data_IF_473971020019
#
_entry.id   IF_473971020019
#
_cell.length_a   1.000
_cell.length_b   1.000
_cell.length_c   1.000
_cell.angle_alpha   90.00
_cell.angle_beta   90.00
_cell.angle_gamma   90.00
#
_symmetry.space_group_name_H-M   'P 1'
#
loop_
_entity.id
_entity.type
_entity.pdbx_description
1 polymer ?
#
# COMPACT_ATOMS: atom_id res chain seq x y z
N UNK A 1 1.04 17.37 -0.69
CA UNK A 1 1.27 16.93 -2.26
C UNK A 1 0.73 17.24 -2.89
N UNK A 2 1.72 17.76 -3.95
CA UNK A 2 1.82 18.35 -5.39
C UNK A 2 0.66 17.57 -6.34
N UNK A 3 -0.40 18.30 -6.65
CA UNK A 3 -1.20 17.43 -7.42
C UNK A 3 -0.99 18.04 -9.15
N UNK A 4 -1.13 17.60 -10.32
CA UNK A 4 -0.83 17.66 -11.61
C UNK A 4 -2.34 17.14 -12.45
N UNK A 5 -2.88 17.86 -13.37
CA UNK A 5 -4.59 18.44 -14.02
C UNK A 5 -3.81 17.09 -14.97
N UNK A 6 -4.58 16.13 -15.81
CA UNK A 6 -4.38 15.78 -16.81
C UNK A 6 -5.67 15.37 -16.99
N UNK A 7 -5.44 15.57 -18.91
CA UNK A 7 -6.59 15.49 -19.85
C UNK A 7 -6.43 14.31 -20.36
N UNK A 8 -7.86 13.24 -20.24
CA UNK A 8 -7.96 12.42 -21.03
C UNK A 8 -9.07 12.51 -22.12
N UNK A 9 -8.67 11.74 -23.53
CA UNK A 9 -9.93 11.31 -24.41
C UNK A 9 -10.16 9.79 -24.08
N UNK A 10 -11.28 9.66 -24.00
CA UNK A 10 -12.22 8.55 -23.93
C UNK A 10 -13.29 8.38 -24.39
N UNK A 11 -13.76 7.10 -24.71
CA UNK A 11 -14.85 6.71 -25.80
C UNK A 11 -15.69 6.87 -24.63
N UNK A 12 -16.97 7.49 -25.37
CA UNK A 12 -18.48 7.70 -24.82
C UNK A 12 -18.64 6.90 -23.75
N UNK A 13 -18.99 5.71 -24.50
CA UNK A 13 -19.57 4.75 -24.08
C UNK A 13 -18.97 4.53 -22.61
N UNK A 14 -17.40 4.19 -22.76
CA UNK A 14 -16.77 4.14 -21.56
C UNK A 14 -16.75 5.59 -20.21
N UNK A 15 -16.82 6.36 -20.68
CA UNK A 15 -17.43 7.53 -19.83
C UNK A 15 -18.74 6.99 -18.99
N UNK A 16 -19.48 6.78 -20.14
CA UNK A 16 -20.90 6.70 -19.58
C UNK A 16 -21.20 5.19 -18.51
N UNK A 17 -19.84 4.18 -18.38
CA UNK A 17 -20.16 3.32 -17.71
C UNK A 17 -19.43 3.56 -16.27
N UNK A 18 -18.04 4.11 -16.30
CA UNK A 18 -17.31 4.75 -15.65
C UNK A 18 -18.15 5.61 -14.53
N UNK A 19 -18.88 6.88 -15.19
CA UNK A 19 -20.18 7.28 -14.31
C UNK A 19 -20.67 6.52 -13.46
N UNK A 20 -21.91 5.31 -14.10
CA UNK A 20 -22.68 4.57 -13.22
C UNK A 20 -21.83 3.91 -12.44
N UNK A 21 -20.84 3.38 -12.51
CA UNK A 21 -19.65 2.52 -11.37
C UNK A 21 -19.48 3.83 -10.03
N UNK A 22 -18.87 4.76 -10.54
CA UNK A 22 -18.95 5.86 -9.41
C UNK A 22 -20.00 6.42 -8.29
N UNK A 23 -20.94 6.36 -9.03
CA UNK A 23 -22.26 6.81 -8.50
C UNK A 23 -22.60 6.20 -7.90
N UNK A 24 -22.57 4.58 -8.27
CA UNK A 24 -23.03 3.32 -6.83
C UNK A 24 -22.19 3.38 -6.46
N UNK A 25 -20.69 3.87 -6.16
CA UNK A 25 -19.85 3.84 -5.57
C UNK A 25 -20.08 5.26 -4.09
N UNK A 26 -20.73 5.74 -4.42
CA UNK A 26 -20.91 7.43 -3.84
C UNK A 26 -19.86 8.10 -3.94
N UNK A 27 -18.67 7.94 -5.14
CA UNK A 27 -17.28 8.97 -5.99
C UNK A 27 -18.01 9.41 -6.85
N UNK A 28 -16.74 10.64 -6.85
CA UNK A 28 -16.61 11.30 -7.89
C UNK A 28 -16.03 10.65 -9.48
N UNK A 29 -15.86 10.72 -10.37
CA UNK A 29 -15.33 9.97 -11.62
C UNK A 29 -13.77 10.49 -11.78
N UNK A 30 -13.05 11.56 -11.50
CA UNK A 30 -12.02 11.65 -10.81
C UNK A 30 -11.30 11.02 -9.55
N UNK A 31 -12.10 10.71 -8.72
CA UNK A 31 -12.28 9.96 -7.86
C UNK A 31 -11.59 7.97 -7.76
N UNK A 32 -12.77 8.02 -8.25
CA UNK A 32 -12.24 6.70 -8.99
C UNK A 32 -11.31 6.36 -9.72
N UNK A 33 -11.22 7.16 -11.00
CA UNK A 33 -10.03 7.01 -11.51
C UNK A 33 -8.64 7.57 -11.30
N UNK A 34 -8.64 8.19 -9.88
CA UNK A 34 -7.30 8.33 -8.75
C UNK A 34 -6.98 7.02 -8.19
N UNK A 35 -8.14 6.26 -7.77
CA UNK A 35 -7.74 5.41 -7.06
C UNK A 35 -7.84 3.93 -7.88
N UNK A 36 -8.35 3.65 -8.86
CA UNK A 36 -8.23 2.90 -9.95
C UNK A 36 -6.18 2.94 -10.36
N UNK A 37 -5.76 4.30 -10.51
CA UNK A 37 -4.62 4.51 -10.19
C UNK A 37 -3.57 4.25 -9.97
N UNK A 38 -4.32 4.87 -8.77
CA UNK A 38 -3.06 4.49 -7.51
C UNK A 38 -3.14 2.75 -7.02
N UNK A 39 -4.44 2.07 -7.41
CA UNK A 39 -4.02 0.57 -7.66
C UNK A 39 -3.61 -0.03 -8.23
N UNK A 40 -3.44 0.27 -8.93
CA UNK A 40 -2.34 -0.39 -10.39
C UNK A 40 -0.62 0.03 -10.20
N UNK A 41 -0.64 1.08 -9.99
CA UNK A 41 0.79 2.04 -9.44
C UNK A 41 0.80 0.71 -8.65
N UNK A 42 0.45 0.70 -7.32
CA UNK A 42 0.70 0.03 -6.04
C UNK A 42 0.85 -1.37 -6.39
N UNK A 43 0.03 -1.94 -7.27
CA UNK A 43 0.21 -3.63 -7.62
C UNK A 43 1.67 -3.59 -8.58
N UNK A 44 2.01 -2.78 -9.21
CA UNK A 44 3.41 -2.67 -9.71
C UNK A 44 4.50 -2.61 -8.97
N UNK A 45 4.38 -1.17 -7.90
CA UNK A 45 5.45 -1.06 -7.19
C UNK A 45 5.40 -1.88 -5.80
N UNK A 46 4.45 -2.57 -5.10
CA UNK A 46 4.07 -2.94 -3.78
C UNK A 46 5.45 -3.70 -3.58
N UNK A 47 5.73 -4.70 -4.33
CA UNK A 47 6.40 -5.88 -4.00
C UNK A 47 8.01 -5.09 -4.01
N UNK A 48 7.95 -3.96 -4.68
CA UNK A 48 9.48 -3.62 -4.78
C UNK A 48 9.75 -2.84 -3.57
N UNK A 49 8.43 -2.03 -3.11
CA UNK A 49 8.89 -0.88 -1.77
C UNK A 49 8.64 -2.03 -0.68
N UNK A 50 7.92 -3.74 -0.61
CA UNK A 50 7.72 -4.06 0.45
C UNK A 50 9.27 -4.68 0.59
N UNK A 51 9.85 -5.38 -0.37
CA UNK A 51 11.32 -5.31 -0.53
C UNK A 51 12.36 -4.49 -0.11
N UNK A 52 12.31 -3.51 -0.64
CA UNK A 52 13.42 -2.38 0.33
C UNK A 52 13.27 -2.11 1.18
N UNK A 53 12.16 -2.02 1.80
CA UNK A 53 11.57 -2.01 3.42
C UNK A 53 12.47 -2.89 4.22
N UNK A 54 11.50 -4.33 3.96
CA UNK A 54 12.68 -5.38 4.67
C UNK A 54 13.83 -5.29 4.39
N UNK A 55 14.73 -4.99 3.33
CA UNK A 55 15.98 -5.34 3.12
C UNK A 55 16.74 -4.03 4.26
N UNK A 56 15.90 -2.62 4.38
CA UNK A 56 16.47 -1.53 5.06
C UNK A 56 16.41 -1.94 6.20
N UNK A 57 15.38 -2.64 7.08
CA UNK A 57 15.12 -3.86 8.05
C UNK A 57 16.74 -5.02 8.68
N UNK A 58 16.74 -5.52 7.22
CA UNK A 58 17.44 -6.79 8.01
C UNK A 58 18.75 -6.11 7.99
N UNK A 59 19.21 -4.99 7.08
CA UNK A 59 20.25 -4.10 7.37
C UNK A 59 20.85 -3.80 9.01
N UNK A 60 19.88 -2.79 9.11
CA UNK A 60 19.85 -2.26 10.33
C UNK A 60 19.60 -2.82 11.19
N UNK A 61 18.98 -4.35 11.39
CA UNK A 61 18.92 -4.87 12.50
C UNK A 61 18.21 -4.90 13.52
N UNK A 62 17.66 -5.61 14.79
CA UNK A 62 16.97 -4.99 15.78
C UNK A 62 17.61 -4.86 17.07
N UNK A 63 17.82 -3.79 17.64
CA UNK A 63 17.89 -4.04 19.33
C UNK A 63 17.34 -5.15 19.79
N UNK A 64 17.26 -6.16 20.28
CA UNK A 64 16.38 -7.17 20.72
C UNK A 64 16.55 -6.88 22.67
N UNK A 65 17.11 -5.71 23.08
CA UNK A 65 17.67 -5.92 24.76
C UNK A 65 18.58 -7.25 24.72
N UNK A 66 19.00 -8.02 23.99
CA UNK A 66 19.50 -9.09 24.66
C UNK A 66 21.49 -9.62 25.04
N UNK A 67 21.68 -8.19 24.33
CA UNK A 67 23.43 -8.09 23.90
C UNK A 67 24.00 -9.07 23.64
N UNK A 68 23.34 -10.12 22.88
CA UNK A 68 23.62 -11.41 22.01
C UNK A 68 23.61 -12.82 23.26
N UNK A 69 23.23 -12.12 24.56
CA UNK A 69 22.50 -13.70 24.70
C UNK A 69 20.98 -13.42 25.16
N UNK A 70 20.26 -14.68 24.53
CA UNK A 70 18.87 -15.23 24.62
C UNK A 70 18.89 -15.88 26.06
N UNK A 71 18.53 -15.46 27.33
CA UNK A 71 18.64 -16.00 28.69
C UNK A 71 17.11 -16.31 28.72
N UNK A 72 16.20 -15.60 28.29
CA UNK A 72 14.62 -15.96 28.32
C UNK A 72 13.88 -17.46 27.07
N UNK A 73 13.54 -18.75 27.78
CA UNK A 73 12.54 -19.46 26.47
C UNK A 73 11.75 -19.05 25.81
N UNK A 74 11.41 -19.42 25.03
CA UNK A 74 9.91 -19.41 24.55
C UNK A 74 8.71 -19.29 24.85
N UNK A 75 8.82 -20.35 26.03
CA UNK A 75 7.39 -20.81 26.73
C UNK A 75 7.55 -19.70 27.74
N UNK A 76 8.58 -18.90 28.63
CA UNK A 76 8.70 -18.30 29.39
C UNK A 76 8.50 -16.60 29.29
N UNK A 77 8.45 -16.51 27.44
CA UNK A 77 7.93 -15.51 26.48
C UNK A 77 6.27 -15.63 26.86
N UNK A 78 6.41 -16.51 26.08
CA UNK A 78 4.35 -16.90 25.73
C UNK A 78 3.92 -16.48 27.13
N UNK A 79 4.41 -17.20 28.26
CA UNK A 79 3.30 -16.97 29.65
C UNK A 79 3.71 -15.76 30.37
N UNK A 80 4.07 -14.34 29.87
CA UNK A 80 3.69 -12.87 30.11
C UNK A 80 2.97 -12.47 29.60
N UNK A 81 1.72 -13.09 29.61
CA UNK A 81 0.61 -12.35 28.89
C UNK A 81 -0.71 -12.64 29.95
#
# INVERSE_FOLDING_TARGET
MERQNVTLSLPKALLRKAKMIAAKREKSLSELLRESLEEKVRQETGYKEAMERQIRLMKKGFDLGTKGQITISRDELHERR
#
